data_IF_108108170565
#
_entry.id   IF_108108170565
#
_cell.length_a   1.000
_cell.length_b   1.000
_cell.length_c   1.000
_cell.angle_alpha   90.00
_cell.angle_beta   90.00
_cell.angle_gamma   90.00
#
_symmetry.space_group_name_H-M   'P 1'
#
loop_
_entity.id
_entity.type
_entity.pdbx_description
1 polymer ?
#
# COMPACT_ATOMS: atom_id res chain seq x y z
N UNK A 1 -37.26 -32.40 -28.53
CA UNK A 1 -37.78 -31.12 -28.81
C UNK A 1 -37.55 -29.82 -27.57
N UNK A 2 -36.12 -29.20 -28.08
CA UNK A 2 -36.22 -27.75 -27.52
C UNK A 2 -34.97 -27.48 -28.27
N UNK A 3 -35.93 -26.50 -29.14
CA UNK A 3 -35.43 -25.78 -30.11
C UNK A 3 -34.78 -24.21 -29.12
N UNK A 4 -33.69 -24.19 -28.25
CA UNK A 4 -33.06 -23.30 -27.94
C UNK A 4 -33.22 -22.02 -28.69
N UNK A 5 -34.08 -20.73 -28.37
CA UNK A 5 -34.19 -19.90 -29.53
C UNK A 5 -33.26 -19.39 -29.72
N UNK A 6 -32.68 -19.08 -30.86
CA UNK A 6 -31.27 -18.38 -31.07
C UNK A 6 -30.98 -17.38 -29.94
N UNK A 7 -31.51 -16.68 -29.07
CA UNK A 7 -31.63 -15.28 -28.53
C UNK A 7 -31.11 -16.47 -26.90
N UNK A 8 -31.74 -17.21 -26.48
CA UNK A 8 -31.51 -18.01 -25.50
C UNK A 8 -30.45 -18.50 -25.22
N UNK A 9 -29.63 -19.06 -26.40
CA UNK A 9 -28.35 -19.65 -26.38
C UNK A 9 -27.39 -18.56 -26.63
N UNK A 10 -27.23 -17.66 -27.73
CA UNK A 10 -26.59 -16.06 -27.37
C UNK A 10 -26.46 -15.82 -25.50
N UNK A 11 -27.34 -15.45 -25.18
CA UNK A 11 -27.32 -15.23 -23.82
C UNK A 11 -26.58 -16.07 -22.64
N UNK A 12 -26.80 -17.42 -23.23
CA UNK A 12 -26.46 -18.67 -22.53
C UNK A 12 -24.63 -18.54 -22.64
N UNK A 13 -24.55 -18.49 -24.28
CA UNK A 13 -23.09 -18.12 -24.03
C UNK A 13 -22.89 -17.03 -23.68
N UNK A 14 -23.14 -16.14 -23.67
CA UNK A 14 -22.16 -14.85 -23.10
C UNK A 14 -22.32 -14.60 -21.46
N UNK A 15 -23.38 -15.26 -20.82
CA UNK A 15 -23.59 -15.44 -19.31
C UNK A 15 -22.31 -16.30 -19.22
N UNK A 16 -22.07 -17.72 -19.85
CA UNK A 16 -21.06 -18.45 -19.57
C UNK A 16 -19.85 -18.30 -20.00
N UNK A 17 -19.35 -16.98 -20.97
CA UNK A 17 -18.03 -16.55 -21.32
C UNK A 17 -17.78 -15.56 -20.06
N UNK A 18 -18.61 -14.78 -19.84
CA UNK A 18 -18.49 -13.80 -18.48
C UNK A 18 -18.08 -14.61 -17.48
N UNK A 19 -18.76 -15.84 -16.90
CA UNK A 19 -18.52 -16.80 -15.86
C UNK A 19 -16.94 -17.29 -15.75
N UNK A 20 -17.03 -17.83 -17.38
CA UNK A 20 -15.56 -18.27 -17.21
C UNK A 20 -13.98 -17.44 -17.34
N UNK A 21 -14.80 -15.77 -17.75
CA UNK A 21 -13.79 -14.75 -17.16
C UNK A 21 -13.34 -14.47 -16.53
N UNK A 22 -14.15 -14.29 -15.56
CA UNK A 22 -14.17 -14.32 -14.07
C UNK A 22 -13.64 -15.31 -13.01
N UNK A 23 -13.99 -16.91 -13.67
CA UNK A 23 -13.51 -17.64 -13.22
C UNK A 23 -12.01 -17.45 -13.78
N UNK A 24 -11.49 -17.31 -14.46
CA UNK A 24 -10.03 -16.88 -15.06
C UNK A 24 -9.37 -15.90 -14.16
N UNK A 25 -10.05 -14.65 -14.00
CA UNK A 25 -9.31 -13.99 -13.14
C UNK A 25 -9.13 -13.89 -12.11
N UNK A 26 -10.14 -14.77 -11.35
CA UNK A 26 -10.30 -15.03 -10.29
C UNK A 26 -8.29 -16.08 -9.69
N UNK A 27 -8.88 -17.05 -10.56
CA UNK A 27 -7.35 -18.27 -10.88
C UNK A 27 -6.11 -17.07 -10.98
N UNK A 28 -6.38 -16.43 -11.72
CA UNK A 28 -5.17 -15.72 -12.46
C UNK A 28 -4.55 -14.78 -11.53
N UNK A 29 -5.10 -14.22 -10.35
CA UNK A 29 -5.49 -13.28 -9.16
C UNK A 29 -4.04 -13.09 -8.67
N UNK A 30 -3.10 -13.58 -8.01
CA UNK A 30 -1.63 -13.68 -8.02
C UNK A 30 -0.77 -13.16 -8.90
N UNK A 31 -1.00 -13.43 -9.90
CA UNK A 31 -0.11 -12.81 -11.02
C UNK A 31 -0.48 -11.74 -11.53
N UNK A 32 -1.91 -11.67 -11.42
CA UNK A 32 -2.53 -10.16 -11.32
C UNK A 32 -1.85 -9.11 -10.71
N UNK A 33 -1.82 -9.81 -9.07
CA UNK A 33 -1.57 -8.99 -8.51
C UNK A 33 0.13 -8.61 -8.25
N UNK A 34 1.26 -9.53 -9.07
CA UNK A 34 2.59 -9.49 -9.08
C UNK A 34 2.26 -8.25 -10.25
N UNK A 35 1.80 -8.58 -11.19
CA UNK A 35 1.98 -7.46 -12.15
C UNK A 35 1.37 -5.86 -12.07
N UNK A 36 0.41 -5.67 -11.18
CA UNK A 36 0.08 -4.70 -10.38
C UNK A 36 1.02 -3.69 -10.03
N UNK A 37 2.21 -4.97 -8.85
CA UNK A 37 3.14 -4.80 -8.11
C UNK A 37 4.20 -4.17 -9.29
N UNK A 38 4.38 -4.97 -9.88
CA UNK A 38 5.50 -4.68 -10.90
C UNK A 38 5.35 -3.29 -12.05
N UNK A 39 3.95 -2.95 -12.38
CA UNK A 39 3.79 -1.42 -12.70
C UNK A 39 3.93 -0.62 -11.97
N UNK A 40 3.72 -0.72 -9.92
CA UNK A 40 4.01 0.04 -8.94
C UNK A 40 5.52 0.50 -9.25
N UNK A 41 6.23 -0.90 -9.06
CA UNK A 41 7.38 -0.80 -9.01
C UNK A 41 8.49 0.14 -9.80
N UNK A 42 7.97 -0.11 -10.80
CA UNK A 42 8.05 0.44 -12.87
C UNK A 42 8.18 2.33 -12.71
N UNK A 43 6.91 2.36 -11.72
CA UNK A 43 6.63 4.17 -11.46
C UNK A 43 7.51 4.62 -9.98
N UNK A 44 7.75 3.43 -9.28
CA UNK A 44 8.97 4.22 -8.24
C UNK A 44 10.37 4.46 -8.77
N UNK A 45 10.88 3.21 -10.02
CA UNK A 45 12.00 3.58 -10.67
C UNK A 45 11.76 4.40 -11.62
N UNK A 46 11.18 4.81 -11.95
CA UNK A 46 10.77 5.81 -13.02
C UNK A 46 11.81 7.23 -13.19
N UNK A 47 11.51 8.20 -12.06
CA UNK A 47 12.00 9.03 -11.94
C UNK A 47 13.80 8.50 -11.37
N UNK A 48 13.85 7.93 -11.24
CA UNK A 48 15.79 7.51 -10.82
C UNK A 48 16.11 7.03 -12.19
N UNK A 49 15.09 6.02 -12.76
CA UNK A 49 15.58 5.86 -14.39
C UNK A 49 15.94 6.95 -15.45
N UNK A 50 14.93 8.10 -15.76
CA UNK A 50 14.91 9.15 -16.15
C UNK A 50 16.02 10.65 -15.97
N UNK A 51 16.28 10.45 -14.72
CA UNK A 51 17.48 11.03 -14.44
C UNK A 51 19.01 10.63 -14.78
N UNK A 52 18.73 9.27 -14.71
CA UNK A 52 20.29 8.52 -14.87
C UNK A 52 20.18 8.33 -16.74
N UNK A 53 19.84 8.24 -17.07
CA UNK A 53 18.74 8.42 -18.54
C UNK A 53 19.58 9.43 -19.36
N UNK A 54 19.79 10.74 -18.93
CA UNK A 54 19.79 11.52 -19.16
C UNK A 54 21.43 11.97 -19.38
N UNK A 55 22.01 11.23 -18.06
CA UNK A 55 23.41 11.18 -18.24
C UNK A 55 24.17 10.02 -18.88
N UNK A 56 23.69 8.74 -18.96
CA UNK A 56 24.25 7.71 -20.00
C UNK A 56 24.01 7.48 -21.47
N UNK A 57 22.77 8.32 -21.92
CA UNK A 57 22.44 8.34 -23.19
C UNK A 57 21.58 7.35 -23.78
N UNK A 58 20.86 6.35 -22.34
CA UNK A 58 20.37 5.63 -23.20
C UNK A 58 19.40 5.23 -22.29
N UNK A 59 17.84 4.68 -22.49
CA UNK A 59 17.08 4.20 -21.60
C UNK A 59 17.44 2.84 -20.64
N UNK A 60 17.76 1.48 -21.39
CA UNK A 60 18.42 0.07 -21.36
C UNK A 60 19.77 0.27 -20.37
N UNK A 61 21.12 0.98 -20.22
CA UNK A 61 21.26 1.71 -19.21
C UNK A 61 21.33 1.87 -18.33
N UNK A 62 20.65 2.75 -18.40
CA UNK A 62 19.97 3.36 -17.09
C UNK A 62 19.54 2.57 -16.41
N UNK A 63 18.36 1.66 -16.90
CA UNK A 63 17.42 0.42 -16.34
C UNK A 63 18.71 -0.40 -15.41
N UNK A 64 19.59 -0.83 -16.45
CA UNK A 64 20.48 -1.66 -15.73
C UNK A 64 21.51 -1.74 -14.93
N UNK A 65 21.99 0.06 -14.66
CA UNK A 65 22.70 0.17 -13.69
C UNK A 65 21.87 0.79 -12.21
N UNK A 66 20.60 1.18 -12.49
CA UNK A 66 19.57 1.39 -11.24
C UNK A 66 19.16 -0.48 -10.60
N UNK A 67 19.50 -0.89 -11.35
CA UNK A 67 19.17 -2.53 -11.10
C UNK A 67 20.15 -3.56 -10.32
N UNK A 68 21.13 -2.66 -10.66
CA UNK A 68 22.57 -3.77 -10.50
C UNK A 68 22.84 -2.52 -9.35
N UNK A 69 22.61 -1.17 -8.72
CA UNK A 69 22.60 -0.76 -7.57
C UNK A 69 21.47 -1.30 -6.58
N UNK A 70 19.98 -1.49 -6.92
CA UNK A 70 19.28 -1.68 -6.02
C UNK A 70 19.47 -3.25 -5.77
N UNK A 71 19.98 -4.25 -6.60
CA UNK A 71 20.35 -5.35 -6.23
C UNK A 71 21.60 -5.37 -5.28
N UNK A 72 22.88 -4.47 -5.47
CA UNK A 72 23.89 -4.16 -4.38
C UNK A 72 23.36 -4.01 -3.24
N UNK A 73 22.36 -2.97 -2.99
CA UNK A 73 21.80 -2.47 -1.79
C UNK A 73 21.38 -3.25 -1.04
N UNK A 74 20.33 -4.05 -1.52
CA UNK A 74 19.94 -5.58 -0.86
C UNK A 74 20.31 -6.02 -0.38
N UNK A 75 21.64 -6.65 -1.26
CA UNK A 75 22.62 -7.70 -1.01
C UNK A 75 23.39 -7.17 0.50
N UNK A 76 23.32 -5.82 0.53
CA UNK A 76 24.65 -5.27 1.45
C UNK A 76 23.27 -5.18 2.47
N UNK A 77 22.30 -4.75 2.42
CA UNK A 77 21.57 -4.67 3.40
C UNK A 77 21.20 -6.23 4.33
N UNK A 78 21.00 -7.23 3.25
CA UNK A 78 21.18 -8.75 4.26
C UNK A 78 21.98 -8.96 4.58
N UNK A 79 23.09 -8.84 4.22
CA UNK A 79 24.70 -9.27 4.49
C UNK A 79 25.02 -8.27 6.04
N UNK A 80 24.70 -6.99 6.05
CA UNK A 80 24.61 -5.97 6.95
C UNK A 80 24.10 -6.32 8.60
N UNK A 81 22.82 -6.43 8.07
CA UNK A 81 21.77 -6.07 8.89
C UNK A 81 20.79 -7.84 9.00
N UNK A 82 21.17 -8.57 8.25
CA UNK A 82 20.35 -9.75 8.30
C UNK A 82 20.65 -10.82 9.95
N UNK A 83 22.03 -10.48 9.84
CA UNK A 83 22.56 -11.53 10.97
C UNK A 83 22.16 -10.91 12.21
N UNK A 84 22.02 -8.95 12.39
CA UNK A 84 21.28 -8.56 13.48
C UNK A 84 20.07 -8.94 13.77
N UNK A 85 19.24 -9.11 13.20
CA UNK A 85 17.48 -9.33 12.46
C UNK A 85 17.93 -10.66 12.93
N UNK A 86 18.62 -11.66 12.35
CA UNK A 86 18.08 -13.22 12.94
C UNK A 86 18.68 -13.55 14.33
N UNK A 87 19.74 -12.85 15.30
CA UNK A 87 19.82 -13.17 16.32
C UNK A 87 18.87 -12.50 17.23
N UNK A 88 18.42 -11.18 16.74
CA UNK A 88 17.17 -10.11 17.78
C UNK A 88 16.30 -11.08 17.62
N UNK A 89 15.47 -11.78 17.03
CA UNK A 89 14.60 -12.42 16.61
C UNK A 89 14.18 -13.96 17.10
N UNK A 90 15.75 -14.63 16.81
CA UNK A 90 16.14 -15.50 18.05
C UNK A 90 15.67 -15.08 19.59
N UNK A 91 16.35 -14.57 19.57
CA UNK A 91 16.20 -13.55 21.52
C UNK A 91 15.27 -13.32 21.77
N UNK A 92 14.46 -12.79 20.50
CA UNK A 92 12.59 -12.63 20.72
C UNK A 92 11.67 -13.82 20.98
N UNK A 93 12.02 -14.86 20.10
CA UNK A 93 11.27 -16.31 19.95
C UNK A 93 11.89 -16.95 21.21
N UNK A 94 12.75 -16.71 21.67
CA UNK A 94 13.10 -17.49 22.99
C UNK A 94 12.74 -16.93 24.55
N UNK A 95 12.44 -15.73 24.04
CA UNK A 95 11.64 -14.87 24.98
C UNK A 95 10.28 -15.00 25.30
N UNK A 96 9.72 -14.94 24.46
CA UNK A 96 7.98 -15.09 24.01
C UNK A 96 7.29 -16.69 24.77
N UNK A 97 8.08 -17.68 25.07
CA UNK A 97 7.85 -19.08 25.95
C UNK A 97 7.99 -18.61 27.10
N UNK A 98 8.88 -17.50 27.57
CA UNK A 98 9.24 -16.73 29.13
C UNK A 98 7.76 -16.53 29.68
N UNK A 99 7.42 -15.22 28.72
CA UNK A 99 6.37 -14.57 28.20
C UNK A 99 4.37 -15.25 28.55
N UNK A 100 4.88 -16.36 27.66
CA UNK A 100 3.82 -17.05 27.95
C UNK A 100 3.59 -17.68 28.84
N UNK A 101 4.28 -18.44 29.85
CA UNK A 101 4.68 -18.65 31.34
C UNK A 101 4.38 -17.79 32.49
N UNK A 102 4.57 -16.79 32.37
CA UNK A 102 4.16 -15.53 33.25
C UNK A 102 2.60 -15.59 33.31
N UNK A 103 1.95 -15.54 34.53
CA UNK A 103 1.02 -15.71 34.53
C UNK A 103 0.42 -13.99 34.34
N UNK A 104 -0.71 -13.52 33.49
CA UNK A 104 -1.14 -12.00 33.35
C UNK A 104 -0.87 -11.40 34.95
N UNK A 105 -1.11 -11.92 35.53
CA UNK A 105 -1.01 -11.06 36.95
C UNK A 105 0.66 -10.84 37.87
N UNK A 106 1.83 -11.96 36.71
CA UNK A 106 2.98 -11.07 37.39
C UNK A 106 3.99 -10.67 36.01
N UNK A 107 2.82 -10.39 34.80
CA UNK A 107 3.55 -8.82 34.06
C UNK A 107 2.77 -7.71 34.61
N UNK A 108 1.84 -7.83 34.92
CA UNK A 108 1.01 -6.77 35.57
C UNK A 108 2.12 -6.18 36.88
N UNK A 109 2.45 -7.03 37.75
CA UNK A 109 3.12 -6.63 38.93
C UNK A 109 4.16 -5.94 38.25
N UNK A 110 5.16 -6.60 37.59
CA UNK A 110 6.42 -6.60 36.99
C UNK A 110 6.71 -4.95 36.25
N UNK A 111 5.91 -4.90 35.30
CA UNK A 111 5.31 -3.59 34.27
C UNK A 111 5.44 -2.76 35.65
N UNK A 112 4.45 -2.74 36.55
CA UNK A 112 3.88 -1.96 37.69
C UNK A 112 4.60 -1.82 38.52
N UNK A 113 5.74 -2.31 39.10
CA UNK A 113 7.09 -1.96 39.57
C UNK A 113 8.06 -1.34 38.75
N UNK A 114 8.37 -1.72 37.82
CA UNK A 114 9.35 -1.37 36.51
C UNK A 114 9.27 0.25 36.28
N UNK A 115 7.58 0.51 36.32
CA UNK A 115 7.38 1.87 35.76
C UNK A 115 6.55 2.85 36.73
N UNK A 116 6.40 2.57 37.58
CA UNK A 116 5.73 2.83 39.39
C UNK A 116 4.37 3.36 39.40
N UNK A 117 3.70 2.55 38.66
CA UNK A 117 1.87 2.08 38.71
C UNK A 117 1.37 2.43 39.80
N UNK A 118 0.80 2.83 40.23
CA UNK A 118 -0.13 3.00 41.41
C UNK A 118 -0.80 1.50 41.76
N UNK A 119 -1.09 0.86 42.53
CA UNK A 119 -1.71 -0.04 42.42
C UNK A 119 -3.21 -0.21 42.25
N UNK A 120 -3.95 0.56 41.68
CA UNK A 120 -5.18 0.57 40.53
C UNK A 120 -4.66 0.50 39.58
N UNK A 121 -3.88 0.92 39.01
CA UNK A 121 -3.25 1.05 37.85
C UNK A 121 -2.76 -0.79 37.00
N UNK A 122 -2.33 -1.49 38.11
CA UNK A 122 -1.27 -2.77 38.19
C UNK A 122 -2.59 -3.83 38.02
N UNK A 123 -3.81 -3.27 39.13
CA UNK A 123 -5.05 -4.12 39.05
C UNK A 123 -5.96 -4.44 37.53
N UNK A 124 -6.13 -2.85 37.37
CA UNK A 124 -6.89 -2.25 36.08
C UNK A 124 -5.94 -3.32 34.98
N UNK A 125 -4.60 -3.38 34.64
CA UNK A 125 -3.69 -4.07 33.67
C UNK A 125 -3.64 -5.81 34.37
N UNK A 126 -3.51 -5.92 34.99
CA UNK A 126 -4.10 -7.73 35.90
C UNK A 126 -5.23 -7.74 34.92
N UNK A 127 -6.22 -7.20 35.54
CA UNK A 127 -7.66 -8.17 34.95
C UNK A 127 -7.71 -7.91 33.51
N UNK A 128 -7.71 -6.75 32.59
CA UNK A 128 -7.31 -6.60 31.38
C UNK A 128 -7.07 -7.82 30.64
N UNK A 129 -5.50 -7.98 31.21
CA UNK A 129 -4.76 -8.86 30.40
C UNK A 129 -5.16 -10.23 30.67
N UNK A 130 -5.79 -10.75 32.03
CA UNK A 130 -6.33 -11.66 32.30
C UNK A 130 -7.50 -12.27 31.70
N UNK A 131 -8.41 -10.95 31.88
CA UNK A 131 -9.42 -11.46 30.69
C UNK A 131 -9.93 -11.28 29.13
N UNK A 132 -8.13 -10.59 28.22
CA UNK A 132 -7.88 -11.20 27.30
C UNK A 132 -6.70 -11.79 26.90
N UNK A 133 -5.83 -13.07 28.14
CA UNK A 133 -4.62 -13.65 27.78
C UNK A 133 -5.39 -14.42 26.56
N UNK A 134 -6.49 -15.30 26.13
CA UNK A 134 -6.26 -16.28 25.12
C UNK A 134 -6.21 -15.37 23.67
N UNK A 135 -7.05 -13.96 23.59
CA UNK A 135 -7.19 -13.43 22.89
C UNK A 135 -5.49 -12.69 22.13
N UNK A 136 -4.86 -12.49 23.32
CA UNK A 136 -3.18 -11.82 23.22
C UNK A 136 -2.33 -12.87 22.31
N UNK A 137 -2.60 -14.28 23.35
CA UNK A 137 -2.01 -15.24 22.33
C UNK A 137 -2.18 -15.88 20.91
N UNK A 138 -3.44 -15.90 20.57
CA UNK A 138 -3.97 -15.82 19.19
C UNK A 138 -3.53 -15.14 18.26
N UNK A 139 -3.55 -13.84 18.56
CA UNK A 139 -3.29 -12.26 18.17
C UNK A 139 -1.58 -12.51 17.72
N UNK A 140 -0.51 -13.25 19.16
CA UNK A 140 0.77 -13.47 18.48
C UNK A 140 1.18 -14.45 17.86
N UNK A 141 0.45 -15.82 17.73
CA UNK A 141 0.40 -16.52 16.83
C UNK A 141 -0.05 -16.44 15.86
N UNK A 142 -1.32 -15.79 15.42
CA UNK A 142 -1.25 -14.73 13.76
C UNK A 142 -0.91 -14.14 13.53
N UNK A 143 -0.39 -13.33 14.37
CA UNK A 143 0.66 -12.36 13.50
C UNK A 143 2.09 -13.64 12.76
N UNK A 144 2.66 -14.29 13.73
CA UNK A 144 3.46 -14.97 13.49
C UNK A 144 3.35 -16.17 12.35
N UNK A 145 2.33 -16.49 11.96
CA UNK A 145 1.31 -17.31 10.61
C UNK A 145 1.82 -16.21 9.47
N UNK A 146 1.08 -14.53 10.02
CA UNK A 146 1.34 -13.91 9.06
C UNK A 146 2.73 -13.64 8.42
N UNK A 147 3.53 -13.16 9.75
CA UNK A 147 4.62 -12.85 8.72
C UNK A 147 5.32 -14.25 7.99
N UNK A 148 4.68 -15.32 8.45
CA UNK A 148 5.67 -16.63 7.78
C UNK A 148 4.84 -16.88 6.13
N UNK A 149 3.33 -16.53 6.20
CA UNK A 149 3.09 -16.23 5.06
C UNK A 149 3.73 -15.18 3.81
N UNK A 150 3.73 -14.27 4.83
CA UNK A 150 4.76 -13.14 3.63
C UNK A 150 5.97 -13.61 3.25
N UNK A 151 6.76 -14.48 3.95
CA UNK A 151 7.87 -15.32 3.68
C UNK A 151 7.73 -16.06 2.05
N UNK A 152 6.29 -16.92 2.35
CA UNK A 152 6.13 -17.77 1.01
C UNK A 152 5.87 -16.68 -0.02
N UNK A 153 5.62 -15.83 -0.30
CA UNK A 153 5.68 -14.84 -1.12
C UNK A 153 6.53 -14.06 -1.22
N UNK A 154 8.08 -14.27 -0.94
CA UNK A 154 9.20 -14.40 -1.00
C UNK A 154 9.72 -13.90 -2.91
N UNK A 155 9.06 -14.75 -3.51
CA UNK A 155 9.36 -14.79 -5.18
C UNK A 155 8.38 -13.65 -5.95
N UNK A 156 7.88 -12.58 -4.73
CA UNK A 156 7.64 -11.65 -5.68
C UNK A 156 8.69 -10.39 -5.85
N UNK A 157 9.60 -11.00 -4.65
CA UNK A 157 10.70 -9.91 -4.43
C UNK A 157 11.87 -9.94 -5.07
N UNK A 158 11.38 -11.28 -6.65
CA UNK A 158 12.52 -11.16 -7.71
C UNK A 158 11.52 -11.23 -8.52
N UNK A 159 10.40 -11.56 -8.94
CA UNK A 159 9.41 -11.25 -10.07
C UNK A 159 9.06 -10.11 -10.22
N UNK A 160 8.82 -9.08 -9.21
CA UNK A 160 8.04 -8.01 -9.55
C UNK A 160 9.26 -6.70 -9.85
N UNK A 161 10.51 -7.23 -9.37
CA UNK A 161 11.54 -5.78 -10.15
C UNK A 161 11.85 -6.49 -11.77
N UNK A 162 12.11 -8.11 -12.07
CA UNK A 162 12.23 -8.31 -12.92
C UNK A 162 11.07 -8.13 -13.98
N UNK A 163 9.74 -7.95 -13.81
CA UNK A 163 8.44 -7.22 -14.76
C UNK A 163 8.60 -6.06 -14.73
N UNK A 164 8.99 -5.46 -13.71
CA UNK A 164 8.80 -4.04 -13.89
C UNK A 164 9.59 -3.87 -14.99
N UNK A 165 11.32 -4.17 -15.17
CA UNK A 165 12.36 -3.70 -16.39
C UNK A 165 11.23 -3.99 -17.68
N UNK A 166 10.54 -4.62 -17.87
CA UNK A 166 9.57 -4.44 -18.69
C UNK A 166 8.41 -3.63 -18.84
N UNK A 167 7.96 -3.06 -18.46
CA UNK A 167 7.14 -1.79 -17.86
C UNK A 167 7.73 -0.75 -18.36
N UNK A 168 9.36 -0.67 -17.45
CA UNK A 168 9.86 0.68 -17.75
C UNK A 168 10.59 0.95 -19.46
N UNK A 169 10.85 -0.42 -19.65
CA UNK A 169 11.62 -0.16 -21.00
C UNK A 169 10.22 0.39 -22.45
N UNK A 170 9.29 -0.94 -21.82
CA UNK A 170 8.27 -0.91 -23.12
C UNK A 170 7.35 -0.48 -22.80
N UNK A 171 6.66 0.70 -21.58
CA UNK A 171 5.35 1.32 -21.40
C UNK A 171 4.65 2.17 -22.33
N UNK A 172 5.58 2.48 -23.07
CA UNK A 172 4.69 3.57 -24.18
C UNK A 172 4.72 2.91 -25.23
N UNK A 173 5.04 1.65 -25.50
CA UNK A 173 5.14 0.71 -26.76
C UNK A 173 3.58 0.14 -26.79
N UNK A 174 3.31 0.04 -24.95
CA UNK A 174 2.30 -1.20 -24.37
C UNK A 174 1.40 -0.29 -24.54
N UNK A 175 0.91 1.06 -24.48
CA UNK A 175 -0.01 2.14 -24.14
C UNK A 175 -0.27 2.16 -25.86
N UNK A 176 0.52 2.45 -26.60
CA UNK A 176 0.08 2.48 -27.90
C UNK A 176 -0.27 1.20 -28.43
N UNK A 177 0.15 -0.13 -28.30
CA UNK A 177 -0.60 -0.93 -28.59
C UNK A 177 -1.75 -1.11 -28.19
N UNK A 178 -2.20 -0.84 -26.89
CA UNK A 178 -3.93 -0.83 -26.14
C UNK A 178 -4.30 -0.05 -27.12
N UNK A 179 -4.03 1.38 -27.72
CA UNK A 179 -5.08 2.37 -28.47
C UNK A 179 -4.79 1.90 -29.72
N UNK A 180 -4.02 1.45 -30.33
CA UNK A 180 -4.57 0.72 -31.89
C UNK A 180 -5.51 -0.49 -31.70
N UNK A 181 -6.06 -1.45 -30.86
CA UNK A 181 -7.01 -1.80 -30.66
C UNK A 181 -8.27 -1.42 -30.66
N UNK A 182 -8.29 -0.44 -30.50
CA UNK A 182 -9.37 0.66 -30.61
C UNK A 182 -9.64 1.69 -32.36
N UNK A 183 -10.70 1.19 -32.74
CA UNK A 183 -10.17 1.78 -34.25
C UNK A 183 -11.29 2.85 -34.25
N UNK A 184 -12.24 3.27 -33.27
CA UNK A 184 -13.63 4.12 -33.23
C UNK A 184 -12.42 5.50 -32.72
N UNK A 185 -12.84 6.34 -33.34
CA UNK A 185 -11.49 7.66 -32.92
C UNK A 185 -12.31 8.21 -31.66
N UNK A 186 -13.71 8.33 -31.12
CA UNK A 186 -14.75 8.63 -29.33
C UNK A 186 -14.01 7.53 -28.89
N UNK A 187 -13.55 6.36 -29.04
CA UNK A 187 -13.39 5.35 -28.15
C UNK A 187 -11.97 5.26 -28.11
N UNK A 188 -11.15 5.70 -28.83
CA UNK A 188 -9.61 5.76 -28.31
C UNK A 188 -9.55 7.26 -27.69
N UNK A 189 -10.12 8.53 -28.09
CA UNK A 189 -9.81 9.85 -27.02
C UNK A 189 -10.33 8.70 -25.75
N UNK A 190 -11.18 8.48 -25.82
CA UNK A 190 -11.33 7.96 -24.43
C UNK A 190 -10.43 7.09 -23.42
N UNK A 191 -10.14 6.35 -24.26
CA UNK A 191 -8.87 5.36 -23.83
C UNK A 191 -7.88 5.93 -23.61
N UNK A 192 -7.12 6.63 -24.81
CA UNK A 192 -6.24 7.89 -24.03
C UNK A 192 -6.54 8.83 -23.24
N UNK A 193 -7.68 9.30 -22.61
CA UNK A 193 -8.03 10.10 -21.62
C UNK A 193 -7.77 9.45 -20.30
N UNK A 194 -8.30 8.22 -20.33
CA UNK A 194 -8.35 7.15 -19.20
C UNK A 194 -6.65 6.01 -19.11
N UNK A 195 -5.74 6.12 -19.53
CA UNK A 195 -4.18 5.91 -19.71
C UNK A 195 -3.39 7.41 -19.16
N UNK A 196 -4.03 8.86 -19.96
CA UNK A 196 -3.64 9.34 -19.53
C UNK A 196 -3.37 9.71 -17.59
N UNK A 197 -4.56 9.98 -17.31
CA UNK A 197 -5.37 9.84 -16.22
C UNK A 197 -4.44 8.74 -15.17
N UNK A 198 -4.22 7.55 -15.53
CA UNK A 198 -4.32 6.57 -14.24
C UNK A 198 -2.67 7.11 -14.64
N UNK A 199 -1.62 7.01 -15.53
CA UNK A 199 -0.04 7.38 -15.36
C UNK A 199 -0.16 8.14 -14.75
N UNK A 200 -0.52 9.47 -14.52
CA UNK A 200 -0.58 10.98 -13.62
C UNK A 200 -0.86 10.59 -12.24
N UNK A 201 -2.07 9.98 -12.12
CA UNK A 201 -2.46 9.77 -10.46
C UNK A 201 -1.58 8.12 -10.14
N UNK A 202 -1.09 7.29 -10.96
CA UNK A 202 -0.29 6.48 -10.15
C UNK A 202 1.10 7.21 -10.05
N UNK A 203 1.74 7.57 -10.81
CA UNK A 203 3.06 8.65 -10.52
C UNK A 203 3.28 9.37 -9.18
N UNK A 204 1.72 10.28 -9.03
CA UNK A 204 1.63 11.12 -8.38
C UNK A 204 1.14 10.39 -7.01
N UNK A 205 0.48 9.31 -6.85
CA UNK A 205 0.50 8.51 -5.42
C UNK A 205 1.97 8.08 -4.70
N UNK A 206 2.78 7.01 -6.05
CA UNK A 206 3.84 6.86 -5.87
C UNK A 206 4.97 7.84 -5.02
N UNK A 207 5.18 9.10 -5.89
CA UNK A 207 5.75 9.99 -5.32
C UNK A 207 5.58 10.15 -3.85
N UNK A 208 4.54 10.85 -3.69
CA UNK A 208 3.37 11.11 -2.42
C UNK A 208 3.92 9.92 -1.28
N UNK A 209 3.43 8.76 -1.39
CA UNK A 209 3.94 7.80 -0.71
C UNK A 209 5.61 7.50 -0.31
N UNK A 210 6.24 7.66 -0.94
CA UNK A 210 7.64 7.76 -1.12
C UNK A 210 8.27 8.72 -0.25
N UNK A 211 7.83 10.46 -0.41
CA UNK A 211 7.85 11.14 0.86
C UNK A 211 7.06 10.94 2.33
N UNK A 212 6.32 10.58 2.39
CA UNK A 212 5.66 10.02 3.52
C UNK A 212 6.29 9.32 4.60
N UNK A 213 6.72 7.89 3.31
CA UNK A 213 7.47 6.83 3.99
C UNK A 213 8.99 7.50 4.65
N UNK A 214 9.93 8.51 3.89
CA UNK A 214 10.69 8.95 3.98
C UNK A 214 10.46 9.71 5.47
N UNK A 215 9.68 10.44 5.27
CA UNK A 215 9.25 10.92 6.28
C UNK A 215 9.05 10.70 7.53
N UNK A 216 8.13 9.70 7.52
CA UNK A 216 8.19 8.69 8.57
C UNK A 216 9.14 8.17 9.24
N UNK A 217 10.44 7.67 8.47
CA UNK A 217 11.91 7.04 8.71
C UNK A 217 12.45 8.01 9.67
N UNK A 218 12.35 9.33 8.85
CA UNK A 218 13.18 10.28 9.77
C UNK A 218 12.91 10.82 11.02
N UNK A 219 11.63 10.92 10.76
CA UNK A 219 10.76 11.23 11.94
C UNK A 219 10.99 10.45 13.13
N UNK A 220 10.44 8.99 13.01
CA UNK A 220 10.57 8.03 14.08
C UNK A 220 11.87 7.76 14.74
N UNK A 221 13.01 7.88 13.17
CA UNK A 221 14.28 7.45 13.98
C UNK A 221 14.78 8.62 14.55
N UNK A 222 14.61 9.83 14.70
CA UNK A 222 15.34 10.85 15.26
C UNK A 222 14.49 11.14 16.35
N UNK A 223 13.01 11.13 16.45
CA UNK A 223 12.48 11.24 17.47
C UNK A 223 12.52 10.05 18.70
N UNK A 224 12.43 9.18 18.32
CA UNK A 224 12.63 7.66 19.51
C UNK A 224 14.20 8.18 19.71
N UNK A 225 15.07 8.11 18.75
CA UNK A 225 16.43 8.24 18.89
C UNK A 225 16.84 9.86 20.35
N UNK A 226 16.16 10.79 19.85
CA UNK A 226 16.38 11.78 21.00
C UNK A 226 15.32 11.38 22.48
N UNK A 227 14.67 10.55 22.65
CA UNK A 227 14.04 9.74 23.47
C UNK A 227 14.83 8.94 24.38
N UNK A 228 15.71 8.91 23.75
CA UNK A 228 16.97 7.29 24.08
C UNK A 228 16.19 5.95 24.38
N UNK A 229 15.16 6.13 23.28
CA UNK A 229 14.59 4.91 23.09
C UNK A 229 15.69 3.63 22.71
N UNK A 230 15.67 2.13 22.97
CA UNK A 230 16.57 1.49 22.32
C UNK A 230 15.78 1.03 20.77
N UNK A 231 16.57 0.39 19.71
CA UNK A 231 16.33 0.47 18.45
C UNK A 231 15.72 1.86 17.44
N UNK A 232 16.02 2.80 18.15
CA UNK A 232 15.13 3.65 17.18
C UNK A 232 15.10 3.51 16.24
N UNK A 233 16.63 3.31 15.17
CA UNK A 233 16.79 3.96 13.75
C UNK A 233 15.77 2.34 13.38
N UNK A 234 16.05 0.86 13.52
CA UNK A 234 15.07 -0.23 13.37
C UNK A 234 13.35 -0.18 13.72
N UNK A 235 12.83 0.84 14.75
CA UNK A 235 11.56 0.91 14.78
C UNK A 235 11.30 2.32 13.68
N UNK A 236 12.11 2.95 13.43
CA UNK A 236 11.88 4.33 12.27
C UNK A 236 11.76 3.72 11.01
N UNK A 237 13.13 3.01 10.67
CA UNK A 237 12.80 2.06 9.80
C UNK A 237 11.59 0.86 9.39
N UNK A 238 11.29 0.54 10.07
CA UNK A 238 9.97 -0.67 9.25
C UNK A 238 8.56 0.61 9.78
N UNK A 239 9.00 1.67 10.65
CA UNK A 239 7.43 2.46 10.51
C UNK A 239 7.20 2.68 9.24
N UNK A 240 8.48 3.09 8.72
CA UNK A 240 9.00 4.18 7.41
C UNK A 240 8.18 3.30 6.14
N UNK A 241 8.72 2.09 6.58
CA UNK A 241 8.22 1.03 5.20
C UNK A 241 6.35 0.70 5.72
N UNK A 242 6.50 0.57 6.75
CA UNK A 242 4.79 0.59 7.04
C UNK A 242 4.00 1.67 6.40
N UNK A 243 4.47 2.89 6.88
CA UNK A 243 3.64 3.64 5.39
C UNK A 243 2.93 3.64 4.67
N UNK A 244 3.81 2.39 3.30
CA UNK A 244 3.50 1.88 2.84
C UNK A 244 1.85 1.46 2.45
N UNK A 245 1.12 0.76 3.33
CA UNK A 245 0.35 0.59 3.86
C UNK A 245 -0.99 1.27 4.53
N UNK A 246 -1.97 1.73 3.49
CA UNK A 246 -2.70 2.48 4.42
C UNK A 246 -3.43 2.09 5.43
N UNK A 247 -3.93 3.24 6.13
CA UNK A 247 -4.45 3.09 7.52
C UNK A 247 -3.59 1.98 8.46
N UNK A 248 -3.70 1.43 7.94
CA UNK A 248 -2.94 -0.39 8.67
C UNK A 248 -1.63 -0.15 8.96
N UNK A 249 -0.72 0.50 8.09
CA UNK A 249 0.51 0.66 8.18
C UNK A 249 0.90 1.31 9.69
N UNK A 250 0.58 2.36 9.62
CA UNK A 250 0.72 3.69 11.00
C UNK A 250 0.21 2.81 11.70
N UNK A 251 -0.93 2.32 12.35
CA UNK A 251 -1.21 1.41 13.39
C UNK A 251 -0.53 0.42 13.89
N UNK A 252 0.08 -0.28 12.97
CA UNK A 252 0.94 -1.54 13.09
C UNK A 252 2.46 -0.85 13.86
N UNK A 253 2.66 -0.37 13.20
CA UNK A 253 4.06 0.94 13.71
C UNK A 253 3.81 1.09 15.02
N UNK A 254 2.41 2.05 15.08
CA UNK A 254 2.61 2.68 16.52
C UNK A 254 2.83 1.55 17.59
N UNK A 255 1.71 0.68 17.54
CA UNK A 255 2.03 -0.70 18.26
C UNK A 255 2.74 -1.73 18.62
N UNK A 256 3.90 -1.76 17.41
CA UNK A 256 5.25 -2.18 17.43
C UNK A 256 6.28 -1.11 18.50
N UNK A 257 5.93 -0.08 17.86
CA UNK A 257 6.88 0.50 18.94
C UNK A 257 6.48 0.80 20.49
N UNK A 258 5.31 0.95 20.66
CA UNK A 258 4.53 1.03 21.99
C UNK A 258 5.17 -0.62 23.06
N UNK A 259 4.96 -1.67 21.77
CA UNK A 259 5.14 -3.14 22.48
C UNK A 259 7.06 -3.22 22.94
N UNK A 260 7.76 -2.31 22.14
CA UNK A 260 8.74 -2.51 22.37
C UNK A 260 9.49 -1.64 23.46
N UNK A 261 8.81 -0.69 23.36
CA UNK A 261 9.26 0.37 24.51
C UNK A 261 8.38 -0.12 25.64
N UNK A 262 7.70 -1.43 25.89
CA UNK A 262 6.92 -2.34 27.06
C UNK A 262 8.42 -3.05 27.61
N UNK A 263 8.36 -3.99 26.40
CA UNK A 263 9.38 -5.05 26.50
C UNK A 263 11.09 -4.65 27.33
N UNK A 264 11.05 -3.09 26.99
CA UNK A 264 12.70 -2.78 27.18
C UNK A 264 12.38 -1.52 28.42
N UNK A 265 11.63 -1.96 28.88
CA UNK A 265 11.24 -0.90 30.14
C UNK A 265 11.22 0.46 30.04
N UNK A 266 10.78 1.27 29.13
CA UNK A 266 11.16 2.53 28.54
C UNK A 266 10.05 3.48 29.09
N UNK A 267 11.27 4.41 30.19
CA UNK A 267 10.61 4.91 31.87
C UNK A 267 9.89 6.11 30.98
N UNK A 268 9.90 6.99 29.82
CA UNK A 268 8.88 7.91 29.12
C UNK A 268 7.61 7.19 28.54
N UNK A 269 7.01 6.51 28.76
CA UNK A 269 6.55 5.90 27.76
C UNK A 269 4.78 6.58 27.90
N UNK A 270 4.70 7.40 28.66
CA UNK A 270 3.25 8.59 28.40
C UNK A 270 4.14 9.66 27.16
N UNK A 271 5.43 9.81 27.25
CA UNK A 271 6.30 11.24 26.71
C UNK A 271 6.15 9.92 24.93
N UNK A 272 5.88 8.74 24.72
CA UNK A 272 6.15 8.05 23.53
C UNK A 272 4.75 8.18 22.95
N UNK A 273 3.91 7.82 23.77
CA UNK A 273 2.57 7.86 23.16
C UNK A 273 2.07 8.81 22.94
N UNK A 274 2.06 9.99 23.63
CA UNK A 274 2.15 11.78 23.26
C UNK A 274 2.61 11.89 21.67
N UNK A 275 3.82 11.28 21.80
CA UNK A 275 4.75 11.65 20.25
C UNK A 275 3.97 10.91 19.02
N UNK A 276 3.78 9.96 19.46
CA UNK A 276 2.96 8.89 18.12
C UNK A 276 1.48 9.70 18.06
N UNK A 277 1.01 10.23 18.77
CA UNK A 277 -0.42 10.63 18.54
C UNK A 277 -0.08 12.13 17.92
N UNK A 278 0.73 12.99 18.55
CA UNK A 278 0.46 13.98 18.13
C UNK A 278 0.93 14.00 16.57
N UNK A 279 2.14 12.81 16.24
CA UNK A 279 3.00 12.80 15.17
C UNK A 279 1.94 12.36 14.23
N UNK A 280 1.14 11.65 14.19
CA UNK A 280 -0.53 10.75 13.35
C UNK A 280 -1.35 11.86 13.26
N UNK A 281 -1.89 12.86 14.12
CA UNK A 281 -2.11 14.13 13.85
C UNK A 281 -1.93 15.09 13.13
N UNK A 282 -0.54 15.29 12.99
CA UNK A 282 0.35 15.93 11.99
C UNK A 282 0.43 15.52 10.30
N UNK A 283 0.41 14.72 10.25
CA UNK A 283 0.47 13.54 9.19
C UNK A 283 -0.89 12.77 8.83
N UNK A 284 -2.00 13.39 9.28
CA UNK A 284 -3.33 13.16 8.43
C UNK A 284 -3.98 14.58 8.25
N UNK A 285 -3.88 15.56 9.33
CA UNK A 285 -4.40 16.63 9.14
C UNK A 285 -3.28 17.41 8.02
N UNK A 286 -1.85 17.56 7.86
CA UNK A 286 -0.87 18.60 8.09
C UNK A 286 -0.44 18.13 6.56
N UNK A 287 0.12 16.89 6.95
CA UNK A 287 1.46 16.36 5.88
C UNK A 287 0.87 15.39 4.95
N UNK A 288 0.01 14.39 5.46
CA UNK A 288 -0.80 14.07 3.85
C UNK A 288 -1.99 14.42 2.59
N UNK A 289 -2.58 16.02 3.02
CA UNK A 289 -3.63 16.35 2.44
C UNK A 289 -1.70 17.32 1.83
N UNK A 290 -0.63 17.98 2.10
CA UNK A 290 -0.29 18.62 1.66
C UNK A 290 0.75 18.06 0.55
N UNK A 291 0.79 16.52 0.27
CA UNK A 291 2.21 15.78 -0.18
C UNK A 291 0.89 15.01 -1.35
N UNK A 292 -0.38 14.71 -0.73
CA UNK A 292 -0.66 14.05 -1.63
C UNK A 292 -1.93 15.04 -2.49
N UNK A 293 -2.12 16.00 -2.19
CA UNK A 293 -2.78 16.88 -2.63
C UNK A 293 -4.35 16.76 -2.97
N UNK A 294 -5.31 17.18 -4.00
CA UNK A 294 -6.61 16.86 -4.26
C UNK A 294 -6.31 15.22 -5.57
N UNK A 295 -5.40 15.17 -5.56
CA UNK A 295 -5.55 13.90 -6.58
C UNK A 295 -6.33 12.90 -6.02
N UNK A 296 -6.70 12.53 -5.30
CA UNK A 296 -7.38 11.18 -4.62
C UNK A 296 -8.49 11.57 -3.74
N UNK A 297 -9.34 12.38 -4.35
CA UNK A 297 -10.78 12.63 -3.60
C UNK A 297 -11.42 11.03 -3.42
N UNK A 298 -10.84 10.41 -3.04
CA UNK A 298 -11.88 9.40 -2.36
C UNK A 298 -13.04 9.62 -1.38
N UNK A 299 -14.08 9.06 -1.53
CA UNK A 299 -14.93 9.14 -0.20
C UNK A 299 -14.01 8.38 0.76
N UNK A 300 -13.95 8.21 1.88
CA UNK A 300 -13.42 7.86 3.52
C UNK A 300 -14.63 6.38 3.08
N UNK A 301 -15.94 6.11 2.89
CA UNK A 301 -16.18 4.56 2.81
C UNK A 301 -15.21 4.28 1.68
N UNK A 302 -15.39 4.37 0.72
CA UNK A 302 -14.98 3.58 -0.41
C UNK A 302 -13.38 3.04 -0.26
N UNK A 303 -12.31 4.54 0.75
CA UNK A 303 -11.21 3.47 0.76
C UNK A 303 -11.34 2.91 1.92
N UNK A 304 -12.16 2.58 2.87
CA UNK A 304 -12.56 1.21 4.34
C UNK A 304 -12.70 0.17 3.12
N UNK A 305 -13.76 0.09 2.33
CA UNK A 305 -14.39 -0.79 1.55
C UNK A 305 -13.20 -1.46 0.82
N UNK A 306 -12.48 -0.39 0.09
CA UNK A 306 -11.12 -0.53 -0.89
C UNK A 306 -10.26 -1.78 0.51
N UNK A 307 -10.03 -1.23 1.29
CA UNK A 307 -8.74 -1.81 2.26
C UNK A 307 -9.45 -2.99 2.38
N UNK A 308 -10.93 -3.24 3.45
CA UNK A 308 -11.08 -4.21 3.71
C UNK A 308 -11.37 -5.48 2.45
N UNK A 309 -11.96 -4.94 1.22
CA UNK A 309 -11.66 -5.80 0.43
C UNK A 309 -10.68 -6.41 -0.50
N UNK A 310 -9.32 -5.45 -0.11
CA UNK A 310 -8.58 -6.10 -0.77
C UNK A 310 -7.58 -6.92 0.34
N UNK A 311 -7.58 -6.56 1.15
CA UNK A 311 -7.09 -7.67 2.71
C UNK A 311 -8.03 -8.90 2.20
N UNK A 312 -8.70 -9.06 1.74
CA UNK A 312 -9.81 -10.26 1.74
C UNK A 312 -8.73 -11.41 0.62
N UNK A 313 -9.43 -10.61 -0.72
CA UNK A 313 -8.40 -10.84 -2.13
C UNK A 313 -6.89 -11.19 -1.77
N UNK A 314 -6.19 -10.11 -1.45
CA UNK A 314 -4.70 -10.62 -1.42
C UNK A 314 -3.89 -10.02 -0.22
N UNK A 315 -4.77 -10.25 0.96
CA UNK A 315 -3.80 -10.02 2.34
C UNK A 315 -3.29 -8.89 2.02
N UNK A 316 -2.37 -8.29 3.06
CA UNK A 316 -1.37 -7.19 3.61
C UNK A 316 -1.00 -6.32 2.04
N UNK A 317 -0.78 -7.39 0.48
CA UNK A 317 -0.52 -6.63 -0.49
C UNK A 317 -1.52 -6.18 -1.26
N UNK A 318 -2.98 -6.59 -0.76
CA UNK A 318 -4.29 -6.21 -1.57
C UNK A 318 -4.64 -5.02 -0.48
N UNK A 319 -4.60 -4.85 0.52
CA UNK A 319 -4.53 -3.75 1.50
C UNK A 319 -3.63 -2.15 0.65
N UNK A 320 -2.46 -2.71 0.38
CA UNK A 320 -1.37 -2.17 -0.09
C UNK A 320 -2.29 -1.51 -1.25
N UNK A 321 -2.34 -2.11 -2.42
CA UNK A 321 -3.12 -1.59 -3.74
C UNK A 321 -4.81 -1.24 -3.82
N UNK A 322 -5.14 -1.15 -2.50
CA UNK A 322 -6.60 -0.67 -2.98
C UNK A 322 -6.95 0.24 -2.87
N UNK A 323 -6.04 1.48 -2.64
CA UNK A 323 -6.47 3.37 -3.07
C UNK A 323 -6.02 3.33 -4.09
N UNK A 324 -5.04 2.66 -4.58
CA UNK A 324 -5.12 2.70 -6.39
C UNK A 324 -5.82 2.15 -6.96
N UNK A 325 -6.16 0.98 -6.85
CA UNK A 325 -7.01 0.60 -7.48
C UNK A 325 -8.78 1.14 -7.57
N UNK A 326 -8.69 1.73 -6.35
CA UNK A 326 -10.26 2.31 -6.49
C UNK A 326 -10.03 3.61 -6.78
N UNK A 327 -8.97 4.41 -6.99
CA UNK A 327 -8.73 5.89 -7.63
C UNK A 327 -8.86 5.29 -9.46
N UNK A 328 -7.83 4.14 -9.44
CA UNK A 328 -8.37 3.93 -11.02
C UNK A 328 -9.34 4.02 -11.39
N UNK A 329 -10.60 2.85 -10.68
CA UNK A 329 -11.54 2.54 -11.28
C UNK A 329 -12.55 3.76 -11.09
N UNK A 330 -12.29 4.77 -9.83
CA UNK A 330 -13.21 6.12 -10.08
C UNK A 330 -12.93 6.90 -11.22
N UNK A 331 -11.53 7.01 -12.44
CA UNK A 331 -11.19 7.81 -12.89
C UNK A 331 -11.82 7.20 -14.29
N UNK A 332 -11.96 5.60 -14.31
CA UNK A 332 -12.56 5.05 -15.25
C UNK A 332 -13.97 5.54 -15.57
N UNK A 333 -14.72 5.12 -14.47
CA UNK A 333 -15.78 5.62 -14.24
C UNK A 333 -16.44 7.00 -14.85
N UNK A 334 -15.28 7.91 -14.08
CA UNK A 334 -15.61 9.45 -14.71
C UNK A 334 -15.60 9.47 -16.20
N UNK A 335 -14.35 9.12 -16.70
CA UNK A 335 -14.74 9.30 -18.13
C UNK A 335 -15.31 8.93 -18.76
N UNK A 336 -16.01 7.12 -18.59
CA UNK A 336 -16.81 6.75 -19.10
C UNK A 336 -18.37 7.04 -18.96
N UNK A 337 -18.79 7.85 -18.21
CA UNK A 337 -19.33 8.86 -17.55
C UNK A 337 -19.58 10.44 -18.82
N UNK A 338 -18.77 11.05 -18.74
CA UNK A 338 -18.23 12.17 -19.33
C UNK A 338 -18.57 11.58 -21.18
N UNK A 339 -17.90 10.63 -21.41
CA UNK A 339 -18.13 9.92 -22.84
C UNK A 339 -19.48 9.85 -23.21
N UNK A 340 -20.38 9.09 -22.34
CA UNK A 340 -21.54 8.63 -22.35
C UNK A 340 -22.50 10.26 -22.64
N UNK A 341 -21.95 11.07 -22.07
CA UNK A 341 -22.87 12.55 -21.64
C UNK A 341 -22.79 12.94 -22.66
N UNK A 342 -21.55 13.08 -23.59
CA UNK A 342 -21.21 13.58 -25.16
C UNK A 342 -22.13 12.92 -26.03
N UNK A 343 -21.76 11.89 -25.65
CA UNK A 343 -22.74 10.66 -27.36
C UNK A 343 -24.08 11.19 -27.39
N UNK A 344 -24.71 11.23 -25.66
CA UNK A 344 -26.53 11.94 -25.59
C UNK A 344 -26.83 13.27 -25.94
N UNK A 345 -25.62 14.02 -25.53
CA UNK A 345 -25.70 16.07 -26.02
C UNK A 345 -25.10 15.92 -26.86
N UNK A 346 -24.32 15.69 -27.93
CA UNK A 346 -23.06 16.15 -29.15
C UNK A 346 -22.19 17.03 -28.20
N UNK A 347 -21.33 17.79 -29.02
CA UNK A 347 -20.51 18.78 -28.53
C UNK A 347 -21.12 19.76 -27.60
N UNK A 348 -21.16 20.26 -26.27
CA UNK A 348 -21.85 21.45 -25.58
C UNK A 348 -21.45 22.70 -26.49
N UNK A 349 -19.76 22.53 -27.01
CA UNK A 349 -19.62 24.32 -27.14
C UNK A 349 -20.56 24.62 -28.69
N UNK A 350 -21.55 24.09 -29.45
CA UNK A 350 -22.06 24.64 -30.38
C UNK A 350 -23.13 25.33 -29.58
N UNK A 351 -24.04 25.04 -28.61
CA UNK A 351 -25.12 25.59 -27.61
C UNK A 351 -24.81 26.88 -26.99
N UNK A 352 -23.46 26.85 -26.35
CA UNK A 352 -23.42 28.33 -25.58
C UNK A 352 -22.33 29.47 -26.13
N UNK A 353 -22.09 29.13 -27.81
CA UNK A 353 -21.69 30.26 -28.69
C UNK A 353 -22.70 30.50 -29.14
N UNK A 354 -23.53 29.85 -29.96
CA UNK A 354 -24.97 30.40 -30.51
C UNK A 354 -25.72 31.24 -30.05
N UNK A 355 -25.75 31.32 -27.78
CA UNK A 355 -26.95 31.67 -27.62
C UNK A 355 -26.16 33.24 -27.08
N UNK A 356 -25.00 33.27 -27.02
CA UNK A 356 -24.27 34.42 -27.02
C UNK A 356 -23.89 35.49 -27.96
N UNK A 357 -23.64 35.31 -29.51
CA UNK A 357 -24.21 35.67 -30.62
C UNK A 357 -25.36 35.92 -30.75
N UNK A 358 -26.74 35.85 -30.46
CA UNK A 358 -27.75 36.31 -30.88
C UNK A 358 -28.45 36.90 -29.73
N UNK A 359 -27.67 38.01 -29.05
CA UNK A 359 -27.85 39.11 -28.32
C UNK A 359 -27.32 40.29 -28.52
N UNK A 360 -26.54 40.14 -29.77
CA UNK A 360 -26.22 41.87 -30.00
C UNK A 360 -26.84 41.83 -31.69
N UNK A 361 -28.03 42.08 -31.57
CA UNK A 361 -28.79 42.91 -32.77
C UNK A 361 -30.26 43.39 -32.21
#
# INVERSE_FOLDING_TARGET
MLLADARTARVLITVLLFALGLGFLYAARQTLIAFLFAIFFAYLMSPLVSNLEKLLHGRGRAIAVIYVLLLGLVVLFFVSTGPRIARESARLSQSLPALSRLSSGQIAEQLGQEHGWNARLVDLARDYLAGHSDQITTLAQDIGLRVADVAKQAWLLVIVPLLSIFFLKDGTAFSQILLDLVQSRPQRELLQGVLSDLNQMLAHFIRAQLILAALTLVVYSSALGMMGMNYALVLGTVGGLLEFIPVVGPLVAALMIIVVALLTSYQHWLALVIFLGCWRLIQDYVTSPRIMGQSMELHPLAAIFGVMAGGEVAGILGIFLSIPVMASLRIVFRRWRLYAEKRKFGPLDEYVLGSQVGLKK
#
